data_IF_644819784714
#
_entry.id   IF_644819784714
#
_cell.length_a   1.000
_cell.length_b   1.000
_cell.length_c   1.000
_cell.angle_alpha   90.00
_cell.angle_beta   90.00
_cell.angle_gamma   90.00
#
_symmetry.space_group_name_H-M   'P 1'
#
loop_
_entity.id
_entity.type
_entity.pdbx_description
1 polymer ?
#
# COMPACT_ATOMS: atom_id res chain seq x y z
N UNK A 1 30.44 -2.02 26.44
CA UNK A 1 31.22 -3.62 25.84
C UNK A 1 31.29 -3.13 24.45
N UNK A 2 32.25 -3.34 23.87
CA UNK A 2 32.36 -3.65 22.30
C UNK A 2 31.63 -4.54 22.01
N UNK A 3 30.49 -4.13 20.75
CA UNK A 3 29.66 -5.50 19.92
C UNK A 3 30.57 -6.26 19.40
N UNK A 4 30.35 -7.15 19.98
CA UNK A 4 31.36 -8.96 19.48
C UNK A 4 30.66 -8.81 18.07
N UNK A 5 30.77 -8.66 17.21
CA UNK A 5 30.65 -9.26 15.71
C UNK A 5 30.90 -10.69 16.06
N UNK A 6 29.56 -11.53 15.75
CA UNK A 6 29.58 -12.78 16.14
C UNK A 6 29.42 -13.18 14.40
N UNK A 7 28.87 -12.32 13.38
CA UNK A 7 29.37 -13.48 12.05
C UNK A 7 28.08 -13.81 11.60
N UNK A 8 26.81 -13.64 12.46
CA UNK A 8 25.65 -14.10 12.24
C UNK A 8 24.75 -13.17 11.69
N UNK A 9 23.35 -12.89 11.67
CA UNK A 9 22.45 -11.58 11.00
C UNK A 9 21.91 -11.27 12.50
N UNK A 10 21.24 -10.31 11.97
CA UNK A 10 20.57 -9.67 13.44
C UNK A 10 19.38 -11.19 13.97
N UNK A 11 19.68 -11.02 15.62
CA UNK A 11 18.78 -11.63 16.05
C UNK A 11 17.43 -10.81 16.25
N UNK A 12 16.54 -11.19 15.67
CA UNK A 12 15.26 -10.69 15.49
C UNK A 12 14.35 -11.04 16.77
N UNK A 13 14.24 -12.40 17.41
CA UNK A 13 14.07 -12.36 18.24
C UNK A 13 14.21 -11.57 19.67
N UNK A 14 15.77 -12.03 19.95
CA UNK A 14 16.23 -10.99 20.87
C UNK A 14 15.86 -9.39 20.89
N UNK A 15 15.47 -9.00 19.98
CA UNK A 15 15.40 -7.89 19.30
C UNK A 15 14.29 -6.96 19.65
N UNK A 16 12.94 -8.14 19.76
CA UNK A 16 11.47 -7.85 20.21
C UNK A 16 11.77 -8.05 21.76
N UNK A 17 12.17 -9.17 21.84
CA UNK A 17 12.51 -9.35 23.91
C UNK A 17 12.65 -8.17 23.79
N UNK A 18 13.94 -7.81 23.80
CA UNK A 18 14.41 -6.03 24.31
C UNK A 18 13.34 -4.85 24.28
N UNK A 19 12.54 -5.10 23.05
CA UNK A 19 11.45 -3.69 22.63
C UNK A 19 10.49 -4.09 24.10
N UNK A 20 10.01 -5.24 23.98
CA UNK A 20 8.71 -5.98 25.26
C UNK A 20 9.57 -5.39 26.22
N UNK A 21 10.86 -5.91 26.72
CA UNK A 21 11.44 -5.65 27.89
C UNK A 21 11.70 -3.91 28.14
N UNK A 22 12.41 -3.16 26.86
CA UNK A 22 12.33 -1.74 27.15
C UNK A 22 10.52 -0.86 27.72
N UNK A 23 9.31 -1.82 26.92
CA UNK A 23 8.09 -0.73 27.35
C UNK A 23 7.40 -1.27 28.51
N UNK A 24 7.74 -2.53 28.61
CA UNK A 24 6.98 -3.23 29.87
C UNK A 24 8.36 -4.36 30.38
N UNK A 25 9.02 -3.47 31.76
CA UNK A 25 9.83 -4.31 32.34
C UNK A 25 9.35 -5.13 33.55
N UNK A 26 8.56 -4.79 33.64
CA UNK A 26 8.14 -5.50 35.15
C UNK A 26 7.52 -6.83 34.67
N UNK A 27 7.06 -6.24 33.52
CA UNK A 27 6.66 -8.18 33.27
C UNK A 27 7.80 -8.95 32.70
N UNK A 28 8.91 -8.20 32.98
CA UNK A 28 10.04 -9.47 33.20
C UNK A 28 10.52 -10.30 34.52
N UNK A 29 10.54 -11.73 34.43
CA UNK A 29 11.49 -12.24 35.87
C UNK A 29 11.98 -13.31 35.79
N UNK A 30 13.73 -12.79 36.07
CA UNK A 30 14.41 -13.44 35.73
C UNK A 30 14.95 -14.11 33.87
N UNK A 31 14.86 -12.51 33.56
CA UNK A 31 14.61 -12.69 31.85
C UNK A 31 13.69 -13.16 31.31
N UNK A 32 12.68 -14.02 31.78
CA UNK A 32 11.35 -14.65 30.64
C UNK A 32 10.28 -13.28 31.14
N UNK A 33 9.78 -13.81 30.41
CA UNK A 33 8.21 -12.64 30.15
C UNK A 33 7.21 -13.69 30.35
N UNK A 34 6.68 -12.33 31.88
CA UNK A 34 5.33 -12.89 32.06
C UNK A 34 4.53 -12.51 31.09
N UNK A 35 3.78 -13.54 30.85
CA UNK A 35 2.61 -13.32 30.00
C UNK A 35 1.18 -12.91 30.48
N UNK A 36 0.83 -13.15 31.88
CA UNK A 36 -0.44 -13.06 32.15
C UNK A 36 -0.23 -11.38 32.70
N UNK A 37 1.21 -11.31 33.36
CA UNK A 37 1.23 -9.88 33.77
C UNK A 37 1.34 -9.07 32.96
N UNK A 38 1.51 -9.05 31.38
CA UNK A 38 1.91 -8.01 30.31
C UNK A 38 0.34 -8.12 29.83
N UNK A 39 -0.57 -9.07 30.13
CA UNK A 39 -2.11 -8.96 29.88
C UNK A 39 -3.17 -8.00 30.70
N UNK A 40 -2.57 -8.25 31.71
CA UNK A 40 -3.09 -7.62 33.07
C UNK A 40 -2.66 -6.17 33.08
N UNK A 41 -1.56 -5.64 32.51
CA UNK A 41 -1.29 -4.36 32.27
C UNK A 41 -1.95 -3.52 31.10
N UNK A 42 -2.05 -4.67 29.58
CA UNK A 42 -3.09 -3.80 28.71
C UNK A 42 -4.26 -3.94 28.51
N UNK A 43 -4.95 -4.38 29.59
CA UNK A 43 -6.13 -4.36 29.75
C UNK A 43 -7.20 -5.35 29.20
N UNK A 44 -7.14 -4.92 27.31
CA UNK A 44 -7.77 -5.63 26.22
C UNK A 44 -6.84 -7.02 26.03
N UNK A 45 -7.52 -8.22 25.41
CA UNK A 45 -6.57 -8.96 25.20
C UNK A 45 -7.19 -9.98 24.54
N UNK A 46 -7.21 -10.54 23.51
CA UNK A 46 -8.25 -11.77 22.87
C UNK A 46 -7.71 -13.07 23.86
N UNK A 47 -9.63 -13.45 24.25
CA UNK A 47 -9.56 -14.69 24.82
C UNK A 47 -9.44 -15.69 23.86
N UNK A 48 -9.30 -16.93 24.17
CA UNK A 48 -8.52 -17.63 23.66
C UNK A 48 -9.68 -18.70 23.37
N UNK A 49 -10.63 -18.83 24.41
CA UNK A 49 -12.12 -19.68 24.79
C UNK A 49 -13.27 -19.08 23.85
N UNK A 50 -12.52 -17.52 23.04
CA UNK A 50 -13.78 -17.19 22.13
C UNK A 50 -13.73 -18.22 20.48
N UNK A 51 -14.68 -18.32 19.79
CA UNK A 51 -14.26 -18.49 18.52
C UNK A 51 -14.06 -17.26 17.62
N UNK A 52 -12.96 -17.19 17.17
CA UNK A 52 -12.07 -16.53 15.97
C UNK A 52 -11.47 -16.92 14.55
N UNK A 53 -11.47 -15.71 14.12
CA UNK A 53 -11.10 -15.88 12.65
C UNK A 53 -9.74 -15.85 12.59
N UNK A 54 -8.90 -17.18 12.15
CA UNK A 54 -8.17 -17.60 12.12
C UNK A 54 -7.47 -18.00 10.75
N UNK A 55 -6.36 -17.57 9.99
CA UNK A 55 -6.10 -18.42 8.67
C UNK A 55 -4.82 -19.17 9.42
N UNK A 56 -5.55 -20.72 9.05
CA UNK A 56 -4.14 -21.54 9.62
C UNK A 56 -3.76 -22.53 7.81
N UNK A 57 -2.32 -23.17 7.87
CA UNK A 57 -2.09 -23.96 7.18
C UNK A 57 -1.21 -24.88 7.45
N UNK A 58 -0.88 -25.94 6.73
CA UNK A 58 0.29 -27.04 7.60
C UNK A 58 1.50 -26.16 7.49
N UNK A 59 2.27 -25.88 8.04
CA UNK A 59 4.08 -25.60 8.48
C UNK A 59 3.82 -23.86 8.65
N UNK A 60 2.60 -23.23 9.11
CA UNK A 60 2.69 -21.80 9.36
C UNK A 60 3.79 -21.97 10.53
N UNK A 61 3.98 -22.61 11.49
CA UNK A 61 4.80 -21.83 12.59
C UNK A 61 6.42 -22.51 12.21
N UNK A 62 6.44 -23.37 11.12
CA UNK A 62 7.90 -23.21 10.99
C UNK A 62 8.72 -22.43 10.28
N UNK A 63 7.41 -21.31 9.21
CA UNK A 63 7.88 -20.30 8.71
C UNK A 63 8.31 -19.30 9.66
N UNK A 64 7.72 -19.18 10.99
CA UNK A 64 7.76 -18.58 12.25
C UNK A 64 9.08 -18.40 11.93
N UNK A 65 9.42 -19.93 12.78
CA UNK A 65 11.16 -20.37 13.10
C UNK A 65 12.25 -19.79 11.89
N UNK A 66 11.59 -20.00 10.61
CA UNK A 66 12.73 -19.84 9.57
C UNK A 66 12.58 -18.38 9.30
N UNK A 67 11.70 -17.58 9.38
CA UNK A 67 12.28 -15.91 9.11
C UNK A 67 13.10 -15.94 10.50
N UNK A 68 12.84 -15.96 11.74
CA UNK A 68 14.02 -15.98 13.18
C UNK A 68 15.27 -16.29 13.06
N UNK A 69 15.24 -17.33 12.40
CA UNK A 69 16.65 -18.63 11.99
C UNK A 69 17.40 -17.63 11.83
N UNK A 70 18.81 -17.56 12.10
CA UNK A 70 19.91 -16.51 12.03
C UNK A 70 20.43 -17.15 10.81
N UNK A 71 20.64 -15.81 9.39
CA UNK A 71 21.71 -16.24 8.63
C UNK A 71 23.48 -16.47 9.26
N UNK A 72 23.97 -17.73 8.62
CA UNK A 72 25.67 -17.59 8.85
C UNK A 72 26.53 -16.82 7.16
N UNK A 73 25.41 -16.42 6.51
CA UNK A 73 25.97 -16.22 5.25
C UNK A 73 27.02 -14.84 5.36
N UNK A 74 27.15 -14.52 4.29
CA UNK A 74 27.30 -12.98 3.65
C UNK A 74 27.57 -12.83 3.05
N UNK A 75 27.35 -11.06 2.52
CA UNK A 75 27.59 -10.16 1.02
C UNK A 75 28.85 -9.95 0.66
N UNK A 76 29.18 -10.76 -0.52
CA UNK A 76 30.38 -10.18 -1.27
C UNK A 76 30.32 -9.49 -2.37
N UNK A 77 30.97 -8.35 -2.28
CA UNK A 77 31.11 -7.07 -3.68
C UNK A 77 31.91 -7.96 -4.81
N UNK A 78 31.46 -7.67 -5.31
CA UNK A 78 31.88 -8.35 -6.93
C UNK A 78 32.14 -6.84 -7.66
N UNK A 79 33.57 -6.45 -7.49
CA UNK A 79 33.42 -4.83 -8.36
C UNK A 79 34.09 -5.27 -10.23
N UNK A 80 34.69 -6.75 -10.44
CA UNK A 80 34.74 -6.93 -11.78
C UNK A 80 33.39 -7.24 -12.55
N UNK A 81 32.40 -7.46 -12.00
CA UNK A 81 31.00 -7.58 -12.72
C UNK A 81 29.78 -6.17 -12.43
N UNK A 82 30.32 -4.91 -12.06
CA UNK A 82 30.05 -3.92 -11.82
C UNK A 82 30.21 -2.89 -12.33
N UNK A 83 28.88 -1.82 -12.48
CA UNK A 83 29.66 -0.88 -13.30
C UNK A 83 29.79 0.34 -12.76
N UNK A 84 30.58 1.43 -12.47
CA UNK A 84 30.37 2.15 -11.93
C UNK A 84 30.29 1.93 -10.22
N UNK A 85 31.39 0.93 -9.65
CA UNK A 85 31.32 0.78 -8.67
C UNK A 85 31.73 1.52 -7.43
N UNK A 86 32.20 1.89 -7.56
CA UNK A 86 33.08 3.22 -6.44
C UNK A 86 31.79 4.28 -6.50
N UNK A 87 30.76 4.87 -7.17
CA UNK A 87 30.25 6.16 -7.14
C UNK A 87 28.64 5.50 -7.03
N UNK A 88 28.27 4.58 -7.87
CA UNK A 88 26.86 3.69 -7.86
C UNK A 88 26.14 3.82 -6.17
N UNK A 89 24.67 3.99 -5.83
CA UNK A 89 24.50 3.77 -4.99
C UNK A 89 23.56 2.63 -4.89
N UNK A 90 23.03 1.87 -6.67
CA UNK A 90 22.51 1.19 -6.73
C UNK A 90 23.12 0.03 -6.28
N UNK A 91 22.27 -1.59 -5.87
CA UNK A 91 22.84 -2.44 -5.47
C UNK A 91 21.67 -3.54 -6.17
N UNK A 92 22.56 -4.54 -6.93
CA UNK A 92 21.90 -5.69 -7.56
C UNK A 92 22.64 -6.91 -6.57
N UNK A 93 21.47 -7.72 -5.71
CA UNK A 93 22.35 -9.03 -4.80
C UNK A 93 21.57 -10.57 -5.59
N UNK A 94 22.79 -11.02 -5.81
CA UNK A 94 22.15 -12.54 -6.22
C UNK A 94 22.59 -14.02 -5.16
N UNK A 95 21.38 -14.32 -5.49
CA UNK A 95 21.33 -15.48 -3.98
C UNK A 95 20.10 -15.81 -3.73
N UNK A 96 20.06 -17.00 -2.87
CA UNK A 96 18.42 -17.14 -1.96
C UNK A 96 17.40 -15.66 -1.52
N UNK A 97 16.70 -15.37 -1.47
CA UNK A 97 16.42 -13.95 -1.25
C UNK A 97 16.01 -14.23 0.18
N UNK A 98 15.91 -15.53 0.62
CA UNK A 98 15.20 -15.27 2.04
C UNK A 98 16.43 -14.77 2.99
N UNK A 99 17.85 -15.93 2.61
CA UNK A 99 18.60 -15.50 3.07
C UNK A 99 19.17 -14.28 3.37
N UNK A 100 19.28 -13.79 1.40
CA UNK A 100 19.58 -11.88 1.97
C UNK A 100 18.63 -11.74 2.61
N UNK A 101 16.96 -11.19 2.73
CA UNK A 101 16.36 -10.57 3.88
C UNK A 101 16.94 -10.94 5.04
N UNK A 102 17.54 -11.97 5.57
CA UNK A 102 17.90 -11.95 6.82
C UNK A 102 18.97 -11.16 6.71
N UNK A 103 20.26 -11.25 5.74
CA UNK A 103 21.48 -10.11 6.24
C UNK A 103 20.75 -9.26 5.68
N UNK A 104 20.14 -8.43 5.23
CA UNK A 104 19.56 -6.93 5.22
C UNK A 104 19.12 -6.51 6.28
N UNK A 105 18.57 -7.11 7.10
CA UNK A 105 18.46 -7.02 8.32
C UNK A 105 19.12 -5.81 9.58
N UNK A 106 20.34 -6.67 8.92
CA UNK A 106 21.14 -6.05 9.94
C UNK A 106 21.99 -4.14 9.56
N UNK A 107 21.57 -4.02 8.59
CA UNK A 107 22.08 -2.66 7.87
C UNK A 107 20.75 -1.83 7.41
N UNK A 108 19.37 -2.44 6.65
CA UNK A 108 18.46 -1.84 6.05
C UNK A 108 17.00 -1.99 7.29
N UNK A 109 17.49 -2.41 8.46
CA UNK A 109 16.40 -2.44 9.48
C UNK A 109 15.42 -0.95 9.94
N UNK A 110 13.97 -0.90 9.08
CA UNK A 110 13.47 0.40 9.12
C UNK A 110 13.90 1.10 8.15
N UNK A 111 14.26 1.01 7.32
CA UNK A 111 15.56 2.11 6.42
C UNK A 111 14.49 1.84 4.73
N UNK A 112 13.80 1.51 4.46
CA UNK A 112 13.82 1.22 3.21
C UNK A 112 11.89 2.01 3.15
N UNK A 113 12.21 2.46 2.22
CA UNK A 113 11.13 3.80 2.00
C UNK A 113 10.30 2.68 1.00
N UNK A 114 10.02 1.72 0.09
CA UNK A 114 9.33 0.99 -0.84
C UNK A 114 10.28 0.19 -1.01
N UNK A 115 8.74 -1.09 -1.34
CA UNK A 115 9.51 -2.70 -1.65
C UNK A 115 8.55 -2.96 -2.45
N UNK A 116 8.66 -3.42 -3.61
CA UNK A 116 7.83 -4.13 -4.96
C UNK A 116 8.43 -5.69 -5.29
N UNK A 117 7.37 -5.94 -5.14
CA UNK A 117 7.81 -7.63 -5.62
C UNK A 117 6.32 -8.47 -6.77
N UNK A 118 7.37 -9.49 -7.25
CA UNK A 118 6.32 -9.85 -8.69
C UNK A 118 6.74 -11.42 -8.14
N UNK A 119 5.98 -12.10 -7.24
CA UNK A 119 6.25 -13.29 -6.88
C UNK A 119 5.52 -14.79 -7.92
N UNK A 120 6.10 -15.44 -7.98
CA UNK A 120 5.47 -16.83 -8.74
C UNK A 120 3.78 -16.81 -8.31
N UNK A 121 3.28 -17.13 -9.34
CA UNK A 121 1.99 -16.77 -9.47
C UNK A 121 1.16 -18.69 -8.93
N UNK A 122 1.65 -18.90 -8.59
CA UNK A 122 1.13 -20.83 -8.37
C UNK A 122 0.38 -21.02 -9.70
N UNK A 123 0.39 -20.56 -11.19
CA UNK A 123 -0.36 -21.10 -12.19
C UNK A 123 -0.17 -22.54 -12.21
N UNK A 124 0.62 -23.41 -11.23
CA UNK A 124 0.46 -24.91 -11.87
C UNK A 124 2.08 -24.87 -12.57
N UNK A 125 2.42 -24.49 -13.24
CA UNK A 125 3.99 -24.02 -14.21
C UNK A 125 4.91 -23.34 -13.55
N UNK A 126 4.40 -22.87 -12.34
CA UNK A 126 5.53 -21.56 -11.63
C UNK A 126 6.71 -22.26 -11.02
N UNK A 127 7.65 -21.84 -11.06
CA UNK A 127 8.70 -22.22 -9.78
C UNK A 127 8.50 -22.20 -8.73
N UNK A 128 8.11 -22.75 -7.61
CA UNK A 128 7.37 -22.27 -6.12
C UNK A 128 9.83 -22.73 -5.53
N UNK A 129 9.71 -21.69 -4.98
CA UNK A 129 11.33 -22.10 -4.42
C UNK A 129 11.34 -23.34 -3.42
N UNK A 130 12.38 -24.21 -3.10
CA UNK A 130 12.49 -25.35 -2.29
C UNK A 130 12.99 -24.96 -0.94
N UNK A 131 12.30 -23.88 -0.13
CA UNK A 131 12.89 -23.91 0.88
C UNK A 131 13.06 -25.11 2.08
N UNK A 132 13.41 -24.93 2.84
CA UNK A 132 13.89 -26.38 3.80
C UNK A 132 12.49 -26.60 4.32
N UNK A 133 11.40 -25.75 4.11
CA UNK A 133 10.00 -27.14 4.52
C UNK A 133 9.99 -27.95 3.82
N UNK A 134 10.52 -28.21 2.61
CA UNK A 134 9.86 -29.49 1.63
C UNK A 134 9.98 -30.73 2.26
N UNK A 135 8.99 -31.12 2.95
CA UNK A 135 9.26 -32.61 2.34
C UNK A 135 9.33 -32.29 0.52
N UNK A 136 10.42 -33.02 0.00
CA UNK A 136 10.48 -32.94 -1.21
C UNK A 136 9.01 -33.87 -1.94
N UNK A 137 8.57 -32.46 -2.79
CA UNK A 137 7.03 -33.29 -3.77
C UNK A 137 7.08 -34.47 -3.95
N UNK A 138 8.14 -35.02 -4.15
CA UNK A 138 8.64 -36.17 -4.57
C UNK A 138 8.75 -37.43 -3.45
N UNK A 139 8.94 -36.87 -1.96
CA UNK A 139 9.01 -37.99 -1.22
C UNK A 139 7.58 -38.18 -0.31
N UNK A 140 6.78 -37.19 -0.69
CA UNK A 140 5.43 -37.09 -0.01
C UNK A 140 4.75 -38.24 -1.07
N UNK A 141 4.59 -37.96 -2.11
CA UNK A 141 4.27 -38.88 -3.24
C UNK A 141 5.08 -39.87 -2.68
N UNK A 142 6.20 -40.51 -2.34
CA UNK A 142 5.84 -41.77 -2.10
C UNK A 142 5.61 -42.06 -0.33
N UNK A 143 5.46 -41.45 0.62
CA UNK A 143 4.56 -41.54 1.71
C UNK A 143 3.73 -41.77 1.59
N UNK A 144 2.99 -41.14 0.90
CA UNK A 144 1.50 -40.92 0.64
C UNK A 144 0.96 -42.15 -0.14
N UNK A 145 1.53 -42.98 -1.12
CA UNK A 145 1.14 -43.48 -2.34
C UNK A 145 0.18 -43.12 -3.05
N UNK A 146 0.13 -41.63 -3.16
CA UNK A 146 -0.39 -41.06 -4.03
C UNK A 146 0.11 -40.58 -5.42
N UNK A 147 -0.08 -41.13 -6.70
CA UNK A 147 0.27 -41.10 -8.31
C UNK A 147 -0.77 -40.76 -9.02
N UNK A 148 -2.15 -40.28 -8.85
CA UNK A 148 -3.04 -39.64 -9.86
C UNK A 148 -3.44 -37.93 -9.63
N UNK A 149 -3.46 -37.54 -11.18
CA UNK A 149 -3.58 -36.49 -11.53
C UNK A 149 -4.99 -35.80 -11.04
N UNK A 150 -5.48 -36.00 -10.00
CA UNK A 150 -7.67 -36.02 -10.01
C UNK A 150 -7.63 -36.08 -9.20
N UNK A 151 -6.91 -35.86 -7.59
CA UNK A 151 -7.42 -35.19 -6.39
C UNK A 151 -7.77 -34.19 -6.18
N UNK A 152 -8.96 -34.25 -5.24
CA UNK A 152 -9.02 -32.62 -4.87
C UNK A 152 -7.48 -31.74 -3.64
N UNK A 153 -7.19 -32.98 -3.05
CA UNK A 153 -6.67 -33.06 -2.16
C UNK A 153 -4.99 -32.43 -2.62
N UNK A 154 -5.02 -32.45 -3.99
CA UNK A 154 -3.75 -31.87 -4.84
C UNK A 154 -3.24 -29.91 -4.45
N UNK A 155 -5.01 -29.80 -4.49
CA UNK A 155 -4.91 -27.99 -4.59
C UNK A 155 -4.66 -27.80 -3.51
N UNK A 156 -5.10 -28.23 -2.34
CA UNK A 156 -4.49 -27.63 -0.43
C UNK A 156 -3.20 -27.29 -0.67
N UNK A 157 -2.52 -28.44 -1.40
CA UNK A 157 -0.68 -28.50 -1.35
C UNK A 157 -0.42 -27.44 -2.18
N UNK A 158 -0.53 -26.90 -3.02
CA UNK A 158 -0.06 -25.85 -4.34
C UNK A 158 0.39 -24.51 -2.97
N UNK A 159 -1.17 -24.54 -2.45
CA UNK A 159 -1.69 -23.03 -1.89
C UNK A 159 -0.39 -23.25 -0.50
N UNK A 160 -0.66 -24.32 -0.26
CA UNK A 160 0.31 -24.60 1.15
C UNK A 160 2.11 -24.40 0.84
N UNK A 161 2.38 -24.99 -0.19
CA UNK A 161 3.78 -24.80 -0.39
C UNK A 161 4.05 -23.24 -0.75
N UNK A 162 3.25 -22.60 -1.29
CA UNK A 162 3.66 -21.47 -1.76
C UNK A 162 3.32 -20.18 -0.60
N UNK A 163 2.07 -20.56 0.42
CA UNK A 163 2.18 -19.67 1.74
C UNK A 163 3.38 -19.93 2.57
N UNK A 164 4.04 -21.14 2.60
CA UNK A 164 5.13 -21.43 3.40
C UNK A 164 6.53 -20.34 2.58
N UNK A 165 6.39 -20.69 1.38
CA UNK A 165 7.38 -19.81 0.36
C UNK A 165 6.94 -18.31 0.83
N UNK A 166 6.34 -17.61 0.83
CA UNK A 166 5.65 -16.48 0.59
C UNK A 166 5.75 -15.56 2.24
N UNK A 167 5.36 -16.30 3.35
CA UNK A 167 5.18 -15.64 4.29
C UNK A 167 6.29 -15.10 5.32
N UNK A 168 7.43 -15.94 5.23
CA UNK A 168 8.53 -15.92 5.38
C UNK A 168 9.29 -14.40 5.05
N UNK A 169 9.21 -14.55 3.87
CA UNK A 169 9.64 -13.48 3.36
C UNK A 169 9.00 -12.14 3.20
N UNK A 170 7.99 -12.09 3.56
CA UNK A 170 6.86 -11.15 3.61
C UNK A 170 7.17 -10.43 5.07
N UNK A 171 6.98 -11.70 5.96
CA UNK A 171 7.51 -11.36 7.67
C UNK A 171 9.23 -10.65 7.59
N UNK A 172 10.21 -10.55 7.06
CA UNK A 172 11.12 -9.71 7.07
C UNK A 172 11.11 -8.68 6.20
N UNK A 173 10.95 -8.89 4.91
CA UNK A 173 9.75 -7.39 4.46
C UNK A 173 9.66 -6.16 4.79
N UNK A 174 9.10 -6.54 5.77
CA UNK A 174 7.83 -6.09 6.83
C UNK A 174 8.72 -5.31 8.09
N UNK A 175 9.99 -5.77 8.22
CA UNK A 175 10.92 -5.44 9.06
C UNK A 175 11.76 -4.81 8.61
N UNK A 176 12.37 -4.43 7.28
CA UNK A 176 13.23 -3.45 6.68
C UNK A 176 12.30 -2.29 6.23
N UNK A 177 10.59 -1.90 6.17
CA UNK A 177 9.95 -1.11 5.99
C UNK A 177 10.52 0.29 7.11
N UNK A 178 10.10 1.26 6.80
CA UNK A 178 10.27 2.64 7.63
C UNK A 178 8.90 2.26 8.18
N UNK A 179 8.51 3.04 8.97
CA UNK A 179 7.16 3.72 9.05
C UNK A 179 5.98 4.11 8.29
N UNK A 180 6.82 5.25 7.34
CA UNK A 180 5.99 5.69 6.30
C UNK A 180 6.13 5.25 5.09
N UNK A 181 6.98 3.69 5.22
CA UNK A 181 6.98 2.56 3.99
C UNK A 181 5.61 1.94 3.86
N UNK A 182 5.61 1.22 2.37
CA UNK A 182 4.82 0.64 1.65
C UNK A 182 5.34 -0.28 0.99
N UNK A 183 4.36 -1.37 0.97
CA UNK A 183 4.64 -2.56 -0.13
C UNK A 183 3.86 -2.93 -1.09
N UNK A 184 4.51 -3.33 -2.48
CA UNK A 184 3.63 -3.41 -3.48
C UNK A 184 3.69 -4.82 -4.25
N UNK A 185 2.54 -5.24 -4.41
CA UNK A 185 2.71 -7.07 -4.36
C UNK A 185 1.75 -6.95 -5.66
N UNK A 186 2.89 -7.98 -7.19
CA UNK A 186 1.73 -7.86 -8.13
C UNK A 186 1.23 -9.64 -8.10
N UNK A 187 -0.18 -9.60 -8.46
CA UNK A 187 -0.40 -11.35 -8.25
C UNK A 187 -1.56 -11.45 -9.50
N UNK A 188 -2.22 -12.99 -9.64
CA UNK A 188 -3.29 -12.71 -10.00
C UNK A 188 -4.39 -13.34 -9.14
N UNK A 189 -4.90 -14.05 -9.75
CA UNK A 189 -6.47 -14.16 -9.16
C UNK A 189 -6.29 -15.75 -8.54
N UNK A 190 -5.10 -16.33 -8.39
CA UNK A 190 -5.02 -17.72 -8.08
C UNK A 190 -4.44 -17.96 -6.43
N UNK A 191 -3.65 -16.87 -6.06
CA UNK A 191 -3.43 -16.71 -4.99
C UNK A 191 -3.68 -14.56 -4.65
N UNK A 192 -4.41 -14.88 -4.84
CA UNK A 192 -4.73 -13.14 -4.10
C UNK A 192 -5.48 -13.27 -2.69
N UNK A 193 -6.10 -14.01 -2.65
CA UNK A 193 -7.02 -13.72 -1.64
C UNK A 193 -5.63 -14.55 -0.54
N UNK A 194 -4.93 -15.59 -1.00
CA UNK A 194 -4.18 -16.20 0.30
C UNK A 194 -3.41 -14.92 0.54
N UNK A 195 -2.87 -14.32 -0.39
CA UNK A 195 -1.68 -12.89 -0.28
C UNK A 195 -2.46 -12.10 0.58
N UNK A 196 -3.76 -11.65 0.36
CA UNK A 196 -4.64 -10.60 1.00
C UNK A 196 -4.46 -11.14 2.82
N UNK A 197 -4.88 -12.21 2.87
CA UNK A 197 -4.38 -12.99 4.18
C UNK A 197 -3.51 -13.07 4.60
N UNK A 198 -2.43 -13.67 4.29
CA UNK A 198 -1.25 -13.31 4.82
C UNK A 198 -0.70 -11.82 5.18
N UNK A 199 -0.64 -11.15 3.83
CA UNK A 199 -0.61 -9.60 4.29
C UNK A 199 -1.12 -8.91 5.34
N UNK A 200 -2.40 -9.10 5.50
CA UNK A 200 -3.34 -9.20 6.69
C UNK A 200 -2.48 -9.10 7.63
N UNK A 201 -2.54 -10.40 8.04
CA UNK A 201 -1.66 -10.94 9.55
C UNK A 201 0.16 -10.39 9.48
N UNK A 202 0.16 -9.56 8.44
CA UNK A 202 2.07 -9.63 8.74
C UNK A 202 1.88 -8.09 9.09
N UNK A 203 1.65 -7.61 8.44
CA UNK A 203 1.07 -5.72 8.31
C UNK A 203 0.17 -4.91 8.93
N UNK A 204 -0.80 -6.03 9.63
CA UNK A 204 -2.10 -5.06 9.59
C UNK A 204 -3.17 -5.42 8.86
N UNK A 205 -4.46 -5.49 8.98
CA UNK A 205 -5.60 -5.32 7.93
C UNK A 205 -5.97 -3.72 8.01
N UNK A 206 -5.35 -3.11 9.18
CA UNK A 206 -5.31 -1.19 9.06
C UNK A 206 -4.65 -1.06 8.39
N UNK A 207 -3.80 -1.72 7.79
CA UNK A 207 -2.50 -0.84 7.24
C UNK A 207 -2.94 -1.67 5.46
N UNK A 208 -3.85 -1.91 5.10
CA UNK A 208 -4.40 -2.11 3.96
C UNK A 208 -5.08 -0.87 3.38
N UNK A 209 -4.00 -0.61 1.88
CA UNK A 209 -4.13 0.71 0.97
C UNK A 209 -4.95 0.50 0.07
N UNK A 210 -4.64 -0.21 -0.79
CA UNK A 210 -5.58 -0.66 -2.26
C UNK A 210 -5.16 -2.05 -2.67
N UNK A 211 -6.11 -2.68 -3.32
CA UNK A 211 -5.69 -3.56 -4.57
C UNK A 211 -6.52 -2.87 -5.57
N UNK A 212 -5.45 -2.70 -6.44
CA UNK A 212 -5.24 -2.15 -7.59
C UNK A 212 -4.86 -2.78 -8.92
N UNK A 213 -6.20 -2.75 -9.71
CA UNK A 213 -6.56 -3.68 -11.27
C UNK A 213 -5.36 -2.82 -12.03
N UNK A 214 -4.68 -3.99 -12.11
CA UNK A 214 -3.75 -3.45 -13.87
C UNK A 214 -4.00 -4.41 -14.83
N UNK A 215 -4.16 -3.61 -16.28
CA UNK A 215 -4.52 -4.56 -17.50
C UNK A 215 -3.14 -4.86 -17.90
N UNK A 216 -3.23 -6.54 -18.17
CA UNK A 216 -2.25 -7.12 -18.59
C UNK A 216 -2.11 -7.31 -19.80
N UNK A 217 -3.32 -7.31 -20.45
CA UNK A 217 -4.05 -7.00 -22.14
C UNK A 217 -5.05 -7.11 -22.19
N UNK A 218 -5.17 -6.70 -23.75
CA UNK A 218 -6.21 -6.40 -24.57
C UNK A 218 -6.43 -7.79 -25.01
N UNK A 219 -5.95 -8.90 -26.06
CA UNK A 219 -6.08 -9.62 -26.86
C UNK A 219 -6.94 -10.62 -25.71
N UNK A 220 -8.16 -10.80 -26.26
CA UNK A 220 -9.20 -11.43 -26.07
C UNK A 220 -9.18 -13.24 -26.67
N UNK A 221 -8.88 -13.93 -25.55
CA UNK A 221 -8.02 -15.38 -25.72
C UNK A 221 -9.68 -16.43 -25.73
N UNK A 222 -9.48 -17.90 -26.10
CA UNK A 222 -10.50 -18.62 -26.01
C UNK A 222 -10.24 -19.10 -24.60
N UNK A 223 -11.28 -19.03 -23.97
CA UNK A 223 -11.01 -19.49 -21.95
C UNK A 223 -12.29 -19.84 -22.12
N UNK A 224 -11.71 -21.09 -20.52
CA UNK A 224 -13.26 -21.77 -20.52
C UNK A 224 -13.90 -20.50 -19.82
N UNK A 225 -15.70 -20.94 -20.05
CA UNK A 225 -16.95 -19.96 -19.83
C UNK A 225 -16.83 -18.40 -20.35
N UNK A 226 -15.78 -18.37 -21.66
CA UNK A 226 -16.27 -17.35 -22.60
C UNK A 226 -15.48 -16.09 -21.38
N UNK A 227 -14.95 -15.82 -20.37
CA UNK A 227 -14.64 -15.17 -19.67
C UNK A 227 -13.23 -14.54 -19.41
N UNK A 228 -12.62 -13.34 -20.45
CA UNK A 228 -11.18 -13.14 -20.82
C UNK A 228 -10.95 -12.49 -19.30
N UNK A 229 -9.52 -12.71 -18.60
CA UNK A 229 -9.10 -12.34 -17.55
C UNK A 229 -7.90 -11.57 -18.09
N UNK A 230 -8.62 -10.24 -18.34
CA UNK A 230 -7.39 -9.14 -18.58
C UNK A 230 -6.62 -8.48 -17.80
N UNK A 231 -6.97 -8.52 -16.16
CA UNK A 231 -6.37 -8.08 -15.31
C UNK A 231 -5.50 -9.18 -14.23
N UNK A 232 -4.45 -8.13 -13.88
CA UNK A 232 -3.76 -8.94 -12.38
C UNK A 232 -4.24 -7.82 -11.41
N UNK A 233 -3.12 -8.42 -10.29
CA UNK A 233 -3.59 -7.38 -9.05
C UNK A 233 -2.26 -6.62 -8.06
N UNK A 234 -2.17 -5.38 -7.86
CA UNK A 234 -1.25 -5.13 -7.30
C UNK A 234 -1.59 -4.84 -5.91
N UNK A 235 -1.54 -5.82 -4.73
CA UNK A 235 -1.75 -4.92 -3.39
C UNK A 235 -1.20 -4.42 -2.98
N UNK A 236 -1.48 -3.25 -2.03
CA UNK A 236 -1.02 -2.31 -1.60
C UNK A 236 -1.33 -2.58 0.06
N UNK A 237 0.50 -2.37 0.96
CA UNK A 237 0.02 -2.45 2.23
C UNK A 237 1.06 -1.19 2.48
N UNK A 238 0.89 -0.26 3.41
CA UNK A 238 1.32 0.81 4.22
C UNK A 238 2.14 -0.15 5.56
N UNK A 239 3.24 0.24 5.72
CA UNK A 239 4.15 -0.35 7.64
C UNK A 239 3.03 0.61 8.33
N UNK A 240 2.73 2.05 8.29
CA UNK A 240 1.62 2.40 9.41
C UNK A 240 1.02 3.45 8.94
N UNK A 241 -0.01 4.05 9.43
CA UNK A 241 -0.58 5.36 9.01
C UNK A 241 0.01 6.36 8.73
N UNK A 242 1.53 6.44 8.66
CA UNK A 242 2.16 7.39 8.23
C UNK A 242 2.32 7.47 6.84
N UNK A 243 2.01 6.31 5.82
CA UNK A 243 2.45 6.48 4.60
C UNK A 243 1.13 7.68 4.16
N UNK A 244 1.51 8.05 3.11
CA UNK A 244 0.50 8.81 2.03
C UNK A 244 1.05 8.80 1.17
N UNK A 245 0.16 8.05 0.15
CA UNK A 245 0.05 7.90 -1.54
C UNK A 245 -0.47 9.25 -1.65
N UNK A 246 0.17 10.39 -3.00
CA UNK A 246 -0.17 10.91 -3.37
C UNK A 246 0.68 11.36 -4.92
N UNK A 247 -0.42 12.41 -6.04
CA UNK A 247 0.87 12.85 -7.39
C UNK A 247 0.43 14.03 -7.33
N UNK A 248 1.56 14.76 -7.82
CA UNK A 248 1.01 15.94 -8.71
C UNK A 248 -0.25 16.35 -9.49
N UNK A 249 -1.07 16.99 -8.64
CA UNK A 249 -2.26 17.42 -9.17
C UNK A 249 -2.28 18.74 -10.45
N UNK A 250 -2.87 18.91 -11.18
CA UNK A 250 -2.99 20.04 -11.91
C UNK A 250 -3.25 21.13 -10.95
N UNK A 251 -2.21 21.95 -11.30
CA UNK A 251 -2.13 23.26 -10.80
C UNK A 251 -3.74 23.99 -10.67
N UNK A 252 -3.75 24.56 -9.54
CA UNK A 252 -5.43 25.07 -9.18
C UNK A 252 -5.17 26.00 -10.01
N UNK A 253 -6.29 26.88 -10.56
CA UNK A 253 -6.41 28.30 -11.04
C UNK A 253 -6.94 29.06 -10.08
N UNK A 254 -5.71 30.10 -10.08
CA UNK A 254 -6.35 31.12 -9.17
C UNK A 254 -6.30 32.25 -9.64
N UNK A 255 -7.36 33.37 -9.02
CA UNK A 255 -7.58 34.68 -9.45
C UNK A 255 -6.91 35.71 -8.82
N UNK A 256 -6.37 36.79 -9.48
CA UNK A 256 -6.06 38.09 -8.50
C UNK A 256 -6.73 39.11 -9.42
N UNK A 257 -6.87 39.81 -8.33
CA UNK A 257 -8.15 40.94 -8.26
C UNK A 257 -7.94 42.14 -7.99
N UNK A 258 -8.23 43.03 -8.34
CA UNK A 258 -7.59 44.32 -7.47
C UNK A 258 -8.25 45.12 -6.43
N UNK A 259 -9.75 44.03 -5.91
CA UNK A 259 -10.38 44.39 -4.82
C UNK A 259 -9.47 43.88 -3.73
N UNK A 260 -8.34 42.48 -3.94
CA UNK A 260 -7.37 41.65 -3.32
C UNK A 260 -6.09 41.79 -3.64
N UNK A 261 -5.32 42.43 -3.53
CA UNK A 261 -4.17 42.67 -4.16
C UNK A 261 -3.47 41.61 -3.79
N UNK A 262 -2.14 40.53 -4.29
CA UNK A 262 -1.84 39.44 -3.79
C UNK A 262 -1.90 38.89 -2.43
N UNK A 263 -3.77 38.49 -2.87
CA UNK A 263 -4.28 37.87 -2.51
C UNK A 263 -5.10 36.65 -3.19
N UNK A 264 -4.09 35.85 -3.90
CA UNK A 264 -4.88 34.76 -4.47
C UNK A 264 -6.06 34.28 -4.72
N UNK A 265 -7.39 33.84 -4.85
CA UNK A 265 -8.57 33.50 -4.79
C UNK A 265 -8.76 32.39 -5.70
N UNK A 266 -9.71 31.25 -5.66
CA UNK A 266 -10.54 30.56 -6.65
C UNK A 266 -11.80 30.86 -5.91
N UNK A 267 -12.66 30.23 -6.48
CA UNK A 267 -14.33 30.04 -6.38
C UNK A 267 -14.31 28.60 -6.27
N UNK A 268 -15.79 27.93 -5.38
CA UNK A 268 -16.14 26.58 -5.09
C UNK A 268 -17.58 27.12 -5.22
N UNK A 269 -18.04 25.49 -5.60
CA UNK A 269 -19.50 25.67 -5.20
C UNK A 269 -19.88 25.36 -3.73
N UNK A 270 -20.79 26.36 -3.54
CA UNK A 270 -21.27 26.80 -1.98
C UNK A 270 -22.26 26.20 -1.83
N UNK A 271 -22.74 24.70 -2.34
CA UNK A 271 -23.81 23.66 -1.82
C UNK A 271 -22.65 22.18 -2.05
N UNK A 272 -23.99 21.68 -0.79
CA UNK A 272 -23.26 20.19 -0.52
C UNK A 272 -24.59 19.22 -0.58
N UNK A 273 -23.85 17.91 -0.87
CA UNK A 273 -24.93 17.33 -1.66
C UNK A 273 -25.96 16.57 -0.51
N UNK A 274 -25.06 17.02 0.82
CA UNK A 274 -26.39 17.09 2.35
C UNK A 274 -28.13 17.17 2.28
N UNK A 275 -28.68 15.95 2.87
CA UNK A 275 -30.02 16.45 3.15
C UNK A 275 -30.39 17.51 3.87
N UNK A 276 -32.21 18.13 3.63
CA UNK A 276 -32.61 19.17 4.00
C UNK A 276 -32.13 18.41 5.74
N UNK A 277 -32.74 17.34 6.02
CA UNK A 277 -32.94 16.16 6.98
C UNK A 277 -31.58 16.53 8.04
N UNK A 278 -30.32 15.88 7.18
CA UNK A 278 -29.02 16.67 7.78
C UNK A 278 -28.72 18.05 8.21
N UNK A 279 -29.36 18.99 7.34
CA UNK A 279 -28.75 20.38 7.82
C UNK A 279 -30.13 21.33 7.25
N UNK A 280 -30.89 21.54 8.51
CA UNK A 280 -32.39 22.02 7.97
C UNK A 280 -31.75 23.88 8.25
N UNK A 281 -30.78 23.77 8.76
CA UNK A 281 -30.16 25.62 9.19
C UNK A 281 -29.27 25.94 7.74
N UNK A 282 -29.43 24.89 6.83
CA UNK A 282 -28.78 25.41 5.50
C UNK A 282 -29.56 25.50 4.25
N UNK A 283 -31.24 24.62 4.39
CA UNK A 283 -31.79 25.02 3.83
C UNK A 283 -32.70 26.30 3.51
N UNK A 284 -31.89 27.39 3.24
CA UNK A 284 -32.70 28.73 3.17
C UNK A 284 -32.67 29.55 1.89
N UNK A 285 -33.46 30.71 1.17
CA UNK A 285 -33.12 31.18 0.03
C UNK A 285 -32.41 32.67 0.69
N UNK A 286 -30.86 32.34 -0.16
CA UNK A 286 -30.09 33.00 0.33
C UNK A 286 -29.92 34.51 -0.73
N UNK A 287 -29.91 35.57 0.03
CA UNK A 287 -30.17 36.90 -0.50
C UNK A 287 -29.22 37.58 -0.46
N UNK A 288 -28.60 38.15 -1.58
CA UNK A 288 -27.81 39.01 -1.44
C UNK A 288 -27.89 40.61 -0.55
N UNK A 289 -26.88 40.29 -0.44
CA UNK A 289 -26.88 42.24 0.39
C UNK A 289 -27.22 43.18 -0.28
N UNK A 290 -26.15 43.22 -1.32
CA UNK A 290 -26.05 44.66 -2.02
C UNK A 290 -27.17 44.76 -2.98
N UNK A 291 -27.68 43.61 -4.22
CA UNK A 291 -28.75 43.88 -5.28
C UNK A 291 -30.05 43.46 -4.39
N UNK A 292 -30.38 42.76 -3.18
CA UNK A 292 -31.83 42.27 -2.66
C UNK A 292 -32.01 40.97 -3.98
N UNK A 293 -31.16 40.70 -4.26
CA UNK A 293 -31.29 39.46 -5.75
C UNK A 293 -31.67 38.12 -4.38
N UNK A 294 -32.62 36.87 -4.89
CA UNK A 294 -32.70 36.25 -4.25
C UNK A 294 -32.75 34.45 -5.25
N UNK A 295 -31.52 33.30 -3.79
CA UNK A 295 -31.14 32.66 -4.83
C UNK A 295 -31.58 31.19 -3.92
N UNK A 296 -32.72 30.69 -4.29
CA UNK A 296 -33.30 29.74 -3.68
C UNK A 296 -32.48 28.48 -4.03
N UNK A 297 -32.14 27.61 -2.70
CA UNK A 297 -31.18 26.69 -2.47
C UNK A 297 -31.74 25.18 -3.55
N UNK A 298 -30.62 24.63 -4.40
CA UNK A 298 -31.62 23.52 -4.80
C UNK A 298 -32.31 22.41 -3.79
N UNK A 299 -33.34 21.94 -4.41
CA UNK A 299 -34.64 21.08 -3.67
C UNK A 299 -33.61 19.98 -3.20
N UNK A 300 -32.57 19.64 -4.18
CA UNK A 300 -31.87 18.10 -3.60
C UNK A 300 -30.30 18.31 -3.37
N UNK A 301 -30.40 19.85 -2.70
CA UNK A 301 -29.17 19.91 -1.93
C UNK A 301 -28.89 21.08 -0.75
N UNK A 302 -27.99 21.26 0.21
CA UNK A 302 -28.32 22.39 1.22
C UNK A 302 -27.37 23.39 0.78
N UNK A 303 -26.64 24.41 1.08
CA UNK A 303 -25.62 25.47 1.54
C UNK A 303 -24.76 24.31 2.14
N UNK A 304 -23.34 24.87 1.72
CA UNK A 304 -22.57 24.93 2.72
C UNK A 304 -22.32 25.69 3.91
N UNK A 305 -23.13 26.72 4.46
CA UNK A 305 -22.84 27.95 4.85
C UNK A 305 -24.54 27.67 5.39
N UNK A 306 -24.58 27.88 7.10
CA UNK A 306 -25.81 27.63 7.19
C UNK A 306 -26.35 29.37 7.25
N UNK A 307 -27.45 29.44 7.83
CA UNK A 307 -28.07 30.74 7.88
C UNK A 307 -27.71 31.73 9.02
N UNK A 308 -27.35 31.08 9.52
CA UNK A 308 -26.74 32.14 11.21
C UNK A 308 -25.45 32.24 10.97
N UNK A 309 -24.33 31.68 9.79
CA UNK A 309 -22.89 31.48 9.99
C UNK A 309 -23.03 32.76 8.16
N UNK A 310 -24.12 32.38 7.72
CA UNK A 310 -23.83 33.41 5.85
C UNK A 310 -23.45 35.09 6.04
N UNK A 311 -23.80 35.61 7.60
CA UNK A 311 -23.50 37.10 7.62
C UNK A 311 -21.85 37.28 8.02
N UNK A 312 -21.46 36.19 8.96
CA UNK A 312 -19.62 35.98 8.71
C UNK A 312 -19.21 35.69 7.40
N UNK A 313 -19.20 34.81 6.78
CA UNK A 313 -19.22 34.38 5.44
C UNK A 313 -19.05 35.91 4.54
N UNK A 314 -19.87 36.34 4.53
CA UNK A 314 -20.67 37.70 3.64
C UNK A 314 -19.18 38.65 3.75
N UNK A 315 -19.29 39.06 5.33
CA UNK A 315 -17.99 40.36 5.72
C UNK A 315 -16.76 40.10 5.69
N UNK A 316 -16.37 38.32 5.96
CA UNK A 316 -14.88 37.84 5.09
C UNK A 316 -15.17 37.54 3.70
N UNK A 317 -15.55 38.06 3.02
CA UNK A 317 -15.49 38.24 1.82
C UNK A 317 -15.55 36.68 1.13
N UNK A 318 -16.25 35.98 1.62
CA UNK A 318 -16.09 34.19 1.35
C UNK A 318 -17.22 34.02 0.32
N UNK A 319 -18.24 34.66 0.16
CA UNK A 319 -19.41 34.88 -0.89
C UNK A 319 -19.02 35.70 -2.23
N UNK A 320 -19.15 35.16 -3.12
CA UNK A 320 -19.25 35.46 -4.28
C UNK A 320 -20.62 35.68 -5.06
N UNK A 321 -21.43 36.65 -5.11
CA UNK A 321 -22.67 36.41 -6.08
C UNK A 321 -22.14 36.73 -7.60
N UNK A 322 -23.34 36.22 -8.38
CA UNK A 322 -23.41 36.75 -9.81
C UNK A 322 -23.49 37.53 -9.77
N UNK A 323 -22.94 38.43 -10.83
CA UNK A 323 -22.52 40.21 -11.09
C UNK A 323 -21.50 40.53 -10.38
N UNK A 324 -20.93 39.93 -9.44
CA UNK A 324 -19.58 40.64 -8.74
C UNK A 324 -18.18 40.99 -9.10
N UNK A 325 -18.20 40.17 -10.45
CA UNK A 325 -16.60 39.87 -11.50
C UNK A 325 -17.35 39.52 -12.92
N UNK A 326 -16.80 40.69 -13.70
CA UNK A 326 -17.69 40.24 -14.92
C UNK A 326 -17.14 38.97 -15.75
N UNK A 327 -15.56 38.18 -15.34
CA UNK A 327 -15.02 37.13 -15.71
C UNK A 327 -15.26 35.84 -14.93
N UNK A 328 -16.19 35.72 -13.88
CA UNK A 328 -17.39 34.93 -13.42
C UNK A 328 -18.03 34.71 -14.22
N UNK A 329 -18.34 33.67 -15.02
CA UNK A 329 -19.62 33.11 -15.89
C UNK A 329 -20.32 32.09 -14.38
N UNK A 330 -20.89 32.67 -13.45
CA UNK A 330 -21.96 31.81 -12.29
C UNK A 330 -23.24 32.16 -12.22
N UNK A 331 -24.18 31.27 -12.02
CA UNK A 331 -25.31 31.85 -11.95
C UNK A 331 -26.16 31.37 -10.53
N UNK A 332 -25.52 31.14 -9.88
CA UNK A 332 -25.82 30.91 -8.28
C UNK A 332 -24.29 31.47 -7.65
N UNK A 333 -24.75 31.84 -5.77
CA UNK A 333 -24.27 32.22 -4.71
C UNK A 333 -22.18 30.96 -5.31
N UNK A 334 -21.02 31.09 -5.26
CA UNK A 334 -20.10 30.09 -4.69
C UNK A 334 -19.55 30.67 -3.60
N UNK A 335 -18.50 29.72 -3.40
CA UNK A 335 -17.71 29.80 -1.86
C UNK A 335 -15.72 30.60 -2.43
N UNK A 336 -15.71 31.38 -1.64
CA UNK A 336 -14.17 32.36 -2.51
C UNK A 336 -13.09 31.79 -1.13
N UNK A 337 -12.51 30.87 -2.17
CA UNK A 337 -11.20 30.09 -1.20
C UNK A 337 -9.38 30.89 -1.06
N UNK A 338 -9.08 31.34 -0.34
CA UNK A 338 -7.80 31.78 -0.54
C UNK A 338 -6.92 31.00 -0.80
N UNK A 339 -5.79 31.23 -1.53
CA UNK A 339 -4.59 30.61 -1.94
C UNK A 339 -4.31 30.30 -0.93
N UNK A 340 -3.70 31.20 0.56
CA UNK A 340 -3.19 31.09 1.86
C UNK A 340 -4.03 30.06 2.53
N UNK A 341 -4.91 30.27 2.19
CA UNK A 341 -5.92 28.86 3.06
C UNK A 341 -5.65 27.51 3.00
N UNK A 342 -5.16 27.65 1.12
CA UNK A 342 -5.22 26.09 0.95
C UNK A 342 -4.20 25.70 1.24
N UNK A 343 -2.94 27.00 0.98
CA UNK A 343 -1.55 25.86 1.45
C UNK A 343 -1.31 25.44 2.73
N UNK A 344 -2.20 26.56 3.95
CA UNK A 344 -2.23 26.13 5.25
C UNK A 344 -2.43 25.33 5.61
N UNK A 345 -3.63 24.80 4.33
CA UNK A 345 -4.40 23.37 5.34
C UNK A 345 -3.70 22.09 4.60
N UNK A 346 -2.90 22.46 3.53
CA UNK A 346 -2.36 21.17 2.64
C UNK A 346 -1.28 20.83 3.10
N UNK A 347 -0.46 22.00 3.76
CA UNK A 347 1.26 21.94 4.33
C UNK A 347 1.59 21.48 2.87
N UNK A 348 2.64 20.37 3.41
CA UNK A 348 3.52 19.45 2.54
C UNK A 348 2.70 19.06 0.97
N UNK A 349 1.72 18.96 1.34
CA UNK A 349 0.79 17.96 0.68
C UNK A 349 0.17 19.40 -0.67
N UNK A 350 0.42 20.71 -0.64
CA UNK A 350 0.01 21.51 -1.19
C UNK A 350 -0.37 21.22 -2.65
N UNK A 351 -0.67 21.12 -4.11
CA UNK A 351 -0.60 20.95 -5.05
C UNK A 351 -0.78 19.66 -5.57
N UNK A 352 -0.53 18.66 -4.32
CA UNK A 352 -0.55 17.00 -4.59
C UNK A 352 -2.23 16.95 -4.44
N UNK A 353 -2.43 15.31 -5.14
CA UNK A 353 -4.00 14.54 -5.11
C UNK A 353 -3.73 13.09 -4.73
N UNK A 354 -4.79 12.57 -4.07
CA UNK A 354 -4.57 11.25 -3.47
C UNK A 354 -4.45 10.50 -5.28
N UNK A 355 -3.87 9.55 -5.40
CA UNK A 355 -3.41 8.45 -6.49
C UNK A 355 -5.14 7.59 -6.44
N UNK A 356 -5.61 7.71 -7.37
CA UNK A 356 -6.48 6.70 -8.46
C UNK A 356 -6.40 5.22 -8.32
N UNK A 357 -7.10 4.48 -7.81
CA UNK A 357 -6.35 2.64 -8.43
C UNK A 357 -6.65 2.37 -10.09
N UNK A 358 -7.46 3.65 -10.52
CA UNK A 358 -8.02 3.27 -11.92
C UNK A 358 -6.56 3.66 -12.98
N UNK A 359 -5.83 3.09 -12.96
CA UNK A 359 -4.68 3.11 -13.75
C UNK A 359 -4.72 3.03 -15.08
N UNK A 360 -3.92 4.86 -15.92
CA UNK A 360 -3.94 5.41 -16.89
C UNK A 360 -3.44 3.98 -18.18
N UNK A 361 -3.87 4.40 -19.38
CA UNK A 361 -3.13 3.35 -20.79
C UNK A 361 -1.65 3.68 -20.70
N UNK A 362 -0.78 4.76 -20.22
CA UNK A 362 0.22 4.93 -20.96
C UNK A 362 1.34 3.97 -19.14
N UNK A 363 0.42 3.43 -18.35
CA UNK A 363 1.43 2.46 -17.56
C UNK A 363 1.41 1.47 -18.39
N UNK A 364 1.08 1.19 -19.54
CA UNK A 364 1.41 0.02 -20.82
C UNK A 364 0.92 -1.34 -19.75
N UNK A 365 1.62 -2.07 -20.77
CA UNK A 365 0.90 -4.04 -20.41
C UNK A 365 1.92 -5.07 -20.62
N UNK A 366 1.66 -5.90 -20.11
CA UNK A 366 2.82 -7.25 -20.36
C UNK A 366 3.49 -7.13 -21.86
N UNK A 367 2.55 -7.08 -22.88
CA UNK A 367 3.30 -6.83 -23.93
C UNK A 367 4.27 -5.51 -24.40
N UNK A 368 4.03 -4.64 -23.36
CA UNK A 368 5.34 -3.57 -23.70
C UNK A 368 6.98 -3.96 -22.53
N UNK A 369 6.50 -4.46 -21.95
CA UNK A 369 7.51 -5.25 -20.84
C UNK A 369 8.48 -6.15 -21.53
N UNK A 370 7.64 -6.78 -22.44
CA UNK A 370 8.40 -7.51 -23.62
C UNK A 370 9.10 -7.01 -24.45
N UNK A 371 8.53 -6.42 -25.35
CA UNK A 371 8.80 -5.22 -26.28
C UNK A 371 10.70 -4.37 -25.47
N UNK A 372 10.39 -4.01 -24.38
CA UNK A 372 11.40 -3.28 -23.62
C UNK A 372 12.78 -4.32 -22.80
N UNK A 373 12.51 -5.46 -23.04
CA UNK A 373 13.00 -6.47 -23.00
C UNK A 373 14.14 -6.67 -23.95
N UNK A 374 13.34 -7.05 -25.14
CA UNK A 374 13.63 -7.56 -26.76
C UNK A 374 14.71 -6.33 -27.09
N UNK A 375 13.73 -4.64 -27.09
CA UNK A 375 15.00 -3.86 -27.07
C UNK A 375 16.03 -3.49 -27.00
N UNK A 376 16.29 -4.10 -25.32
CA UNK A 376 17.67 -4.32 -24.47
C UNK A 376 18.39 -5.46 -24.66
N UNK A 377 18.01 -6.46 -24.74
CA UNK A 377 18.96 -7.63 -25.04
C UNK A 377 19.14 -8.46 -26.68
N UNK A 378 18.05 -7.76 -27.48
CA UNK A 378 18.02 -8.31 -28.96
C UNK A 378 17.28 -9.81 -28.91
N UNK A 379 16.26 -9.94 -28.21
CA UNK A 379 15.94 -11.28 -27.78
C UNK A 379 14.77 -11.40 -26.43
N UNK A 380 13.94 -12.43 -26.00
CA UNK A 380 13.31 -12.57 -25.43
C UNK A 380 14.04 -13.32 -24.02
N UNK A 381 14.43 -13.11 -23.63
CA UNK A 381 15.08 -12.80 -22.23
C UNK A 381 15.01 -13.95 -21.19
N UNK A 382 13.58 -13.01 -20.87
CA UNK A 382 13.01 -12.84 -19.66
C UNK A 382 11.28 -13.24 -20.18
N UNK A 383 10.54 -14.14 -19.41
CA UNK A 383 9.75 -14.20 -19.74
C UNK A 383 8.25 -13.29 -18.57
N UNK A 384 7.47 -13.05 -19.44
CA UNK A 384 6.76 -12.29 -18.64
C UNK A 384 6.87 -10.67 -17.80
N UNK A 385 7.72 -10.07 -18.24
CA UNK A 385 8.34 -9.03 -17.87
C UNK A 385 6.85 -7.81 -17.02
N UNK A 386 7.36 -7.43 -16.48
CA UNK A 386 6.76 -5.71 -16.35
C UNK A 386 6.57 -4.88 -16.96
N UNK A 387 6.21 -3.75 -17.11
CA UNK A 387 6.47 -2.74 -17.82
C UNK A 387 7.40 -1.65 -17.20
N UNK A 388 8.28 -1.47 -17.22
CA UNK A 388 9.11 -0.34 -16.92
C UNK A 388 8.43 0.88 -15.95
N UNK A 389 7.16 1.58 -17.12
CA UNK A 389 6.40 2.51 -16.75
C UNK A 389 5.43 2.08 -15.43
N UNK A 390 4.79 0.61 -15.23
CA UNK A 390 4.47 0.43 -14.10
C UNK A 390 5.38 0.59 -12.57
N UNK A 391 6.23 -0.16 -12.65
CA UNK A 391 7.28 0.10 -11.76
C UNK A 391 7.88 1.84 -11.70
N UNK A 392 7.87 2.80 -12.31
CA UNK A 392 8.32 3.98 -12.52
C UNK A 392 7.12 5.08 -11.82
N UNK A 393 5.79 4.38 -12.04
CA UNK A 393 4.15 5.15 -11.39
C UNK A 393 4.08 4.65 -10.00
N UNK A 394 4.61 3.42 -9.46
CA UNK A 394 4.38 2.69 -8.25
C UNK A 394 5.78 3.77 -7.43
N UNK A 395 6.62 4.51 -7.59
CA UNK A 395 8.03 5.30 -7.19
C UNK A 395 7.24 6.46 -7.03
#
# INVERSE_FOLDING_TARGET
MPNIIDGLSMDIEQTNIDKLKAAFPECFAEGKLDIDKLLSLCGEYIDNDFEKYKFEWKGKAECLKLAQKRSTGTLRSCPEESVNFDDTKNLYIEGDNLEVLKLLQTSYYRKVKMIYIDPPYNTGNDFVYADDFADPMARYKEVTHQTTKSNPETMGRYHTNWLNMMYPRLRLAANLLRDDGVIFISIDDNEACNLRKICDETFGEENFVAQIPWRKRTAKSDVPFGVSQDYEWILCYAKTSDFVASIDGKERKYFETDDFPNCPWRFHDLTTQRTIQERPNSNYTMVNPKTKEEYPVNPLRCWAVTIDTFQQYYDENRIIFPGDYDFLNISKPVLRYWKEDDIAKAGDNFGRIAVSTKLNDDIGMSQNGTKEITELFGNKVFSYPKPSALIKFLL
#
